data_IF_082382208315
#
_entry.id   IF_082382208315
#
_cell.length_a   1.000
_cell.length_b   1.000
_cell.length_c   1.000
_cell.angle_alpha   90.00
_cell.angle_beta   90.00
_cell.angle_gamma   90.00
#
_symmetry.space_group_name_H-M   'P 1'
#
loop_
_entity.id
_entity.type
_entity.pdbx_description
1 polymer ?
#
# COMPACT_ATOMS: atom_id res chain seq x y z
N UNK A 1 -30.25 -5.46 -47.43
CA UNK A 1 -29.26 -6.35 -46.18
C UNK A 1 -28.39 -6.05 -46.37
N UNK A 2 -28.36 -4.78 -45.03
CA UNK A 2 -27.49 -4.12 -44.36
C UNK A 2 -27.10 -5.01 -43.21
N UNK A 3 -25.50 -6.03 -43.43
CA UNK A 3 -24.86 -6.35 -42.93
C UNK A 3 -24.08 -5.03 -41.26
N UNK A 4 -24.25 -5.51 -40.24
CA UNK A 4 -23.81 -4.71 -38.89
C UNK A 4 -22.23 -4.71 -40.11
N UNK A 5 -21.48 -3.20 -39.58
CA UNK A 5 -20.14 -3.05 -39.61
C UNK A 5 -19.67 -3.85 -37.95
N UNK A 6 -19.21 -4.46 -37.61
CA UNK A 6 -18.75 -5.31 -36.35
C UNK A 6 -17.09 -3.59 -36.67
N UNK A 7 -17.63 -3.29 -35.47
CA UNK A 7 -16.18 -1.90 -35.33
C UNK A 7 -15.26 -3.75 -34.37
N UNK A 8 -14.35 -3.90 -35.22
CA UNK A 8 -13.30 -4.62 -34.40
C UNK A 8 -12.32 -3.35 -34.13
N UNK A 9 -12.75 -3.23 -32.45
CA UNK A 9 -11.92 -2.23 -31.79
C UNK A 9 -10.21 -3.03 -31.01
N UNK A 10 -9.37 -3.73 -32.41
CA UNK A 10 -8.00 -3.77 -31.80
C UNK A 10 -8.01 -2.95 -30.73
N UNK A 11 -7.72 -3.27 -29.43
CA UNK A 11 -7.11 -2.33 -28.88
C UNK A 11 -5.01 -1.99 -29.40
N UNK A 12 -4.89 -1.19 -29.45
CA UNK A 12 -3.60 -1.08 -30.29
C UNK A 12 -2.81 -1.28 -28.95
N UNK A 13 -1.88 -2.52 -28.79
CA UNK A 13 -1.14 -2.91 -28.18
C UNK A 13 0.06 -2.13 -27.87
N UNK A 14 0.45 -1.68 -27.26
CA UNK A 14 1.69 -0.61 -26.25
C UNK A 14 2.79 -1.46 -25.40
N UNK A 15 3.45 -1.73 -26.62
CA UNK A 15 5.09 -2.37 -26.08
C UNK A 15 5.84 -1.90 -24.91
N UNK A 16 5.94 -0.95 -24.56
CA UNK A 16 6.13 0.35 -23.52
C UNK A 16 5.62 -0.28 -22.29
N UNK A 17 4.58 -0.12 -22.24
CA UNK A 17 3.97 -0.43 -20.86
C UNK A 17 3.43 -1.82 -20.48
N UNK A 18 4.30 -2.92 -21.40
CA UNK A 18 4.17 -4.15 -20.98
C UNK A 18 5.43 -4.23 -20.51
N UNK A 19 6.46 -3.66 -20.52
CA UNK A 19 8.05 -3.64 -20.23
C UNK A 19 7.73 -2.94 -18.95
N UNK A 20 6.98 -1.48 -18.84
CA UNK A 20 6.82 -1.09 -17.06
C UNK A 20 6.13 -1.86 -16.30
N UNK A 21 5.55 -2.53 -17.08
CA UNK A 21 4.41 -3.52 -16.11
C UNK A 21 5.14 -4.88 -16.02
N UNK A 22 6.00 -5.28 -16.49
CA UNK A 22 7.54 -6.54 -16.12
C UNK A 22 8.06 -5.99 -15.12
N UNK A 23 8.45 -4.63 -15.15
CA UNK A 23 9.67 -3.84 -14.38
C UNK A 23 9.12 -3.82 -12.82
N UNK A 24 7.73 -3.85 -13.29
CA UNK A 24 6.84 -2.88 -11.78
C UNK A 24 6.84 -4.37 -11.19
N UNK A 25 6.25 -5.54 -11.66
CA UNK A 25 6.02 -6.72 -11.23
C UNK A 25 7.22 -7.87 -11.02
N UNK A 26 8.43 -7.19 -11.20
CA UNK A 26 9.82 -8.03 -10.93
C UNK A 26 10.56 -7.39 -9.63
N UNK A 27 10.51 -5.85 -9.24
CA UNK A 27 10.92 -5.26 -8.21
C UNK A 27 9.83 -5.09 -7.38
N UNK A 28 8.50 -5.48 -6.76
CA UNK A 28 7.56 -5.89 -6.15
C UNK A 28 8.02 -7.22 -5.76
N UNK A 29 8.10 -8.15 -6.37
CA UNK A 29 8.89 -9.19 -5.58
C UNK A 29 10.14 -9.69 -5.08
N UNK A 30 11.24 -8.93 -5.52
CA UNK A 30 12.22 -8.36 -4.61
C UNK A 30 12.02 -7.73 -3.87
N UNK A 31 11.50 -6.54 -3.82
CA UNK A 31 10.68 -5.83 -2.50
C UNK A 31 10.25 -7.05 -1.19
N UNK A 32 9.36 -7.48 -1.98
CA UNK A 32 8.58 -8.83 -0.95
C UNK A 32 9.82 -9.84 -0.02
N UNK A 33 10.71 -10.32 -1.27
CA UNK A 33 11.63 -11.02 -0.89
C UNK A 33 12.11 -10.61 0.37
N UNK A 34 12.39 -9.17 0.28
CA UNK A 34 14.20 -8.31 1.49
C UNK A 34 12.94 -8.08 2.75
N UNK A 35 11.76 -8.33 2.56
CA UNK A 35 10.93 -7.71 3.84
C UNK A 35 11.19 -8.20 5.22
N UNK A 36 11.39 -9.67 5.16
CA UNK A 36 12.74 -10.09 6.52
C UNK A 36 13.70 -9.35 6.64
N UNK A 37 14.52 -8.99 5.73
CA UNK A 37 15.73 -8.56 6.20
C UNK A 37 15.75 -6.79 6.80
N UNK A 38 14.52 -6.16 6.77
CA UNK A 38 14.16 -5.15 7.48
C UNK A 38 13.80 -5.12 8.96
N UNK A 39 13.67 -6.65 9.58
CA UNK A 39 13.26 -7.08 10.48
C UNK A 39 14.63 -7.91 11.61
N UNK A 40 15.09 -7.86 12.64
CA UNK A 40 15.97 -8.11 13.75
C UNK A 40 14.98 -8.45 14.71
N UNK A 41 14.43 -10.29 14.88
CA UNK A 41 14.13 -10.37 15.96
C UNK A 41 15.84 -10.86 16.87
N UNK A 42 15.45 -10.31 18.14
CA UNK A 42 16.90 -10.08 19.27
C UNK A 42 18.00 -8.68 19.30
N UNK A 43 19.00 -9.16 19.44
CA UNK A 43 19.89 -8.42 19.75
C UNK A 43 20.15 -7.77 18.67
N UNK A 44 20.87 -6.69 18.14
CA UNK A 44 20.76 -5.97 17.06
C UNK A 44 22.34 -6.16 17.15
N UNK A 45 22.65 -6.75 15.70
CA UNK A 45 24.02 -7.18 15.48
C UNK A 45 25.30 -6.10 15.37
N UNK A 46 26.66 -6.30 15.81
CA UNK A 46 27.53 -4.98 15.79
C UNK A 46 27.57 -4.08 14.58
N UNK A 47 26.87 -4.58 13.36
CA UNK A 47 27.25 -4.24 11.99
C UNK A 47 25.65 -3.85 11.87
N UNK A 48 24.85 -3.12 12.54
CA UNK A 48 23.72 -3.02 12.09
C UNK A 48 22.73 -1.68 11.55
N UNK A 49 23.83 -0.77 11.80
CA UNK A 49 23.95 0.37 10.85
C UNK A 49 24.34 0.09 9.13
N UNK A 50 25.75 -0.98 8.80
CA UNK A 50 26.03 -1.13 7.78
C UNK A 50 24.67 -1.76 6.76
N UNK A 51 23.42 -2.84 7.81
CA UNK A 51 22.60 -3.74 7.14
C UNK A 51 21.40 -3.14 6.47
N UNK A 52 21.30 -1.73 7.82
CA UNK A 52 20.57 -0.19 8.22
C UNK A 52 20.13 0.47 6.38
N UNK A 53 21.20 0.56 6.46
CA UNK A 53 22.09 1.38 5.04
C UNK A 53 21.56 0.93 3.74
N UNK A 54 22.19 -0.99 3.90
CA UNK A 54 21.88 -1.38 2.29
C UNK A 54 20.55 -1.81 2.33
N UNK A 55 20.03 -2.12 3.24
CA UNK A 55 18.41 -2.34 3.23
C UNK A 55 17.58 -1.02 2.84
N UNK A 56 17.95 0.10 3.25
CA UNK A 56 17.05 1.45 3.09
C UNK A 56 17.88 1.36 1.35
N UNK A 57 19.16 1.02 1.50
CA UNK A 57 19.29 1.42 -0.56
C UNK A 57 18.64 0.60 -1.45
N UNK A 58 18.96 -0.84 -0.79
CA UNK A 58 18.03 -1.71 -2.02
C UNK A 58 16.18 -1.31 -1.83
N UNK A 59 15.85 -1.26 -0.32
CA UNK A 59 14.15 -0.45 -0.82
C UNK A 59 14.38 0.63 -1.51
N UNK A 60 14.77 1.73 -1.35
CA UNK A 60 14.51 2.87 -2.17
C UNK A 60 15.00 2.07 -3.62
N UNK A 61 15.83 1.71 -4.06
CA UNK A 61 15.95 1.35 -5.76
C UNK A 61 14.56 0.51 -6.15
N UNK A 62 14.28 -0.71 -5.48
CA UNK A 62 12.85 -1.58 -5.55
C UNK A 62 11.35 -0.66 -5.25
N UNK A 63 11.27 -0.17 -4.26
CA UNK A 63 9.86 0.91 -4.03
C UNK A 63 9.04 2.00 -5.11
N UNK A 64 9.64 1.78 -6.55
CA UNK A 64 9.01 1.90 -7.44
C UNK A 64 8.39 1.56 -8.18
N UNK A 65 8.20 0.27 -7.95
CA UNK A 65 7.60 -0.75 -7.87
C UNK A 65 6.02 -0.27 -8.37
N UNK A 66 5.18 0.28 -6.98
CA UNK A 66 4.09 0.69 -6.51
C UNK A 66 3.84 2.10 -7.24
N UNK A 67 4.20 3.46 -7.60
CA UNK A 67 4.25 4.41 -8.31
C UNK A 67 4.19 4.08 -9.47
N UNK A 68 4.52 3.05 -10.02
CA UNK A 68 4.28 2.61 -11.54
C UNK A 68 3.33 1.58 -12.10
N UNK A 69 2.53 0.77 -10.92
CA UNK A 69 1.52 0.41 -11.02
C UNK A 69 0.00 1.37 -11.49
N UNK A 70 0.60 2.60 -10.69
CA UNK A 70 -0.37 3.57 -10.39
C UNK A 70 -0.48 4.85 -11.71
N UNK A 71 0.85 4.66 -11.97
CA UNK A 71 1.29 5.16 -13.43
C UNK A 71 0.29 4.44 -14.76
N UNK A 72 0.63 3.60 -14.83
CA UNK A 72 0.41 1.99 -15.39
C UNK A 72 -1.06 2.68 -15.48
N UNK A 73 -1.73 2.17 -14.27
CA UNK A 73 -3.40 2.46 -14.45
C UNK A 73 -3.65 3.71 -14.53
N UNK A 74 -2.98 5.03 -14.73
CA UNK A 74 -3.85 6.27 -15.08
C UNK A 74 -3.70 6.29 -16.26
N UNK A 75 -2.40 5.68 -17.19
CA UNK A 75 -1.92 6.04 -18.48
C UNK A 75 -3.21 4.97 -19.00
N UNK A 76 -3.79 3.81 -18.79
CA UNK A 76 -5.03 3.08 -19.32
C UNK A 76 -6.19 3.47 -19.15
N UNK A 77 -6.55 4.24 -17.85
CA UNK A 77 -7.94 4.36 -17.44
C UNK A 77 -8.25 5.56 -17.73
N UNK A 78 -7.44 6.73 -17.75
CA UNK A 78 -7.84 8.01 -18.11
C UNK A 78 -7.43 8.69 -19.64
N UNK A 79 -8.86 9.31 -20.40
CA UNK A 79 -10.05 9.56 -18.97
C UNK A 79 -10.71 8.54 -19.01
N UNK A 80 -11.85 8.47 -17.89
CA UNK A 80 -12.85 7.25 -17.96
C UNK A 80 -13.89 8.19 -18.62
N UNK A 81 -14.10 7.08 -19.48
CA UNK A 81 -15.15 7.26 -20.57
C UNK A 81 -16.42 5.97 -20.42
N UNK A 82 -17.99 6.52 -20.25
CA UNK A 82 -18.99 5.72 -20.57
C UNK A 82 -19.70 6.10 -18.80
N UNK A 83 -20.37 5.37 -18.46
CA UNK A 83 -21.10 5.16 -17.06
C UNK A 83 -20.36 4.95 -15.85
N UNK A 84 -20.60 5.90 -15.28
CA UNK A 84 -19.69 5.87 -13.99
C UNK A 84 -20.10 4.45 -13.05
N UNK A 85 -21.14 4.33 -12.74
CA UNK A 85 -21.37 3.21 -12.19
C UNK A 85 -21.29 1.69 -12.65
N UNK A 86 -21.46 1.75 -14.25
CA UNK A 86 -20.41 0.30 -14.89
C UNK A 86 -19.02 0.28 -15.23
N UNK A 87 -18.40 1.37 -14.68
CA UNK A 87 -16.82 1.50 -14.45
C UNK A 87 -16.78 0.78 -12.57
N UNK A 88 -17.33 1.51 -11.98
CA UNK A 88 -17.48 1.22 -10.54
C UNK A 88 -17.59 -0.52 -9.79
N UNK A 89 -18.63 -1.14 -10.98
CA UNK A 89 -19.04 -2.15 -10.68
C UNK A 89 -18.47 -3.18 -11.37
N UNK A 90 -17.56 -2.94 -12.33
CA UNK A 90 -16.57 -3.66 -13.37
C UNK A 90 -15.44 -3.71 -12.55
N UNK A 91 -14.98 -2.81 -11.72
CA UNK A 91 -13.67 -2.71 -11.55
C UNK A 91 -13.39 -2.83 -9.66
N UNK A 92 -14.06 -2.47 -8.98
CA UNK A 92 -13.90 -2.54 -7.71
C UNK A 92 -14.75 -4.20 -7.29
N UNK A 93 -15.47 -4.96 -8.53
CA UNK A 93 -15.78 -5.99 -8.25
C UNK A 93 -14.79 -6.95 -8.45
N UNK A 94 -13.84 -7.01 -9.44
CA UNK A 94 -12.91 -7.44 -9.16
C UNK A 94 -11.60 -7.50 -8.44
N UNK A 95 -11.96 -6.45 -7.47
CA UNK A 95 -10.91 -6.65 -6.63
C UNK A 95 -11.33 -7.09 -5.46
N UNK A 96 -12.66 -6.72 -5.21
CA UNK A 96 -12.99 -6.61 -3.83
C UNK A 96 -13.47 -8.25 -3.36
N UNK A 97 -14.01 -8.91 -3.75
CA UNK A 97 -14.27 -10.11 -4.15
C UNK A 97 -12.85 -11.10 -4.05
N UNK A 98 -11.97 -11.11 -4.42
CA UNK A 98 -10.43 -11.58 -4.22
C UNK A 98 -10.04 -11.38 -2.79
N UNK A 99 -10.43 -10.03 -2.52
CA UNK A 99 -9.76 -9.54 -1.11
C UNK A 99 -10.68 -9.98 -0.07
N UNK A 100 -11.92 -10.14 0.04
CA UNK A 100 -12.53 -10.93 0.97
C UNK A 100 -11.99 -12.17 1.26
N UNK A 101 -12.35 -12.85 -0.50
CA UNK A 101 -11.57 -14.43 0.37
C UNK A 101 -10.71 -14.51 0.78
N UNK A 102 -9.56 -13.94 0.27
CA UNK A 102 -8.12 -13.99 0.90
C UNK A 102 -7.84 -13.43 2.27
N UNK A 103 -8.54 -11.94 2.46
CA UNK A 103 -8.34 -11.91 4.06
C UNK A 103 -9.10 -12.64 4.85
N UNK A 104 -10.31 -13.29 4.47
CA UNK A 104 -10.20 -14.32 5.35
C UNK A 104 -9.69 -16.08 5.45
N UNK A 105 -8.96 -15.97 4.43
CA UNK A 105 -8.25 -17.46 4.52
C UNK A 105 -7.00 -17.11 5.16
N UNK A 106 -6.65 -15.65 5.53
CA UNK A 106 -5.25 -15.20 5.85
C UNK A 106 -5.82 -15.01 7.44
N UNK A 107 -6.86 -14.64 7.86
CA UNK A 107 -7.21 -14.91 9.18
C UNK A 107 -7.59 -16.24 9.99
N UNK A 108 -8.18 -16.98 9.06
CA UNK A 108 -8.03 -18.39 9.19
C UNK A 108 -6.86 -18.99 9.28
N UNK A 109 -6.00 -18.70 8.94
CA UNK A 109 -4.73 -19.76 8.86
C UNK A 109 -3.78 -20.00 10.12
N UNK A 110 -4.22 -19.14 11.09
CA UNK A 110 -3.35 -19.69 11.85
C UNK A 110 -4.16 -20.59 13.12
N UNK A 111 -5.86 -20.86 12.83
CA UNK A 111 -6.37 -21.24 13.21
C UNK A 111 -6.21 -23.09 12.66
N UNK A 112 -6.16 -22.95 11.53
CA UNK A 112 -5.82 -23.87 10.65
C UNK A 112 -4.68 -24.50 10.96
N UNK A 113 -3.32 -24.06 11.45
CA UNK A 113 -2.47 -24.73 11.54
C UNK A 113 -2.62 -25.00 13.21
N UNK A 114 -3.28 -24.57 14.05
CA UNK A 114 -3.41 -25.57 15.34
C UNK A 114 -4.25 -26.42 15.00
N UNK A 115 -4.67 -26.69 14.13
CA UNK A 115 -5.77 -28.07 14.46
C UNK A 115 -4.97 -29.01 13.42
N UNK A 116 -3.71 -28.46 12.67
CA UNK A 116 -2.86 -29.73 12.29
C UNK A 116 -1.70 -29.83 13.29
N UNK A 117 -1.54 -29.26 14.08
CA UNK A 117 -0.66 -29.45 15.32
C UNK A 117 0.50 -28.80 15.36
N UNK A 118 0.37 -28.04 13.89
CA UNK A 118 1.93 -26.89 14.33
C UNK A 118 2.36 -26.32 15.49
N UNK A 119 3.48 -26.15 15.26
CA UNK A 119 4.17 -25.60 16.68
C UNK A 119 3.80 -23.60 16.19
N UNK A 120 3.24 -23.32 17.30
CA UNK A 120 2.44 -21.53 16.80
C UNK A 120 4.34 -20.69 16.65
N UNK A 121 5.01 -20.64 16.97
CA UNK A 121 6.20 -20.38 16.25
C UNK A 121 6.18 -20.18 14.50
N UNK A 122 5.35 -21.36 13.90
CA UNK A 122 5.47 -20.95 12.42
C UNK A 122 4.68 -19.68 12.30
N UNK A 123 3.36 -19.29 13.08
CA UNK A 123 2.90 -18.11 12.74
C UNK A 123 3.32 -16.87 12.55
N UNK A 124 4.57 -16.55 13.36
CA UNK A 124 5.72 -15.53 13.79
C UNK A 124 7.32 -15.99 12.66
N UNK A 125 6.78 -16.85 12.05
CA UNK A 125 8.24 -17.13 10.84
C UNK A 125 7.31 -16.53 9.73
N UNK A 126 6.22 -17.03 9.29
CA UNK A 126 5.38 -16.63 8.09
C UNK A 126 4.87 -15.41 8.13
N UNK A 127 4.60 -14.78 9.30
CA UNK A 127 3.92 -14.01 9.40
C UNK A 127 4.45 -12.95 10.74
N UNK A 128 6.01 -12.38 10.15
CA UNK A 128 6.63 -11.70 11.59
C UNK A 128 5.99 -10.32 11.88
N UNK A 129 5.22 -9.74 11.80
CA UNK A 129 4.15 -8.83 12.15
C UNK A 129 2.66 -9.17 12.57
N UNK A 130 2.79 -10.24 12.50
CA UNK A 130 1.33 -10.91 13.12
C UNK A 130 0.70 -11.01 14.43
N UNK A 131 1.47 -10.43 15.64
CA UNK A 131 1.87 -10.57 16.91
C UNK A 131 1.86 -11.95 17.49
N UNK A 132 1.49 -11.59 18.63
CA UNK A 132 1.72 -13.10 19.75
C UNK A 132 0.27 -13.57 19.51
N UNK A 133 -0.58 -12.84 19.51
CA UNK A 133 -2.03 -13.15 19.77
C UNK A 133 -2.59 -13.91 18.31
N UNK A 134 -2.03 -14.12 17.05
CA UNK A 134 -1.87 -14.87 16.02
C UNK A 134 -1.37 -16.16 16.32
N UNK A 135 -0.14 -16.55 17.40
CA UNK A 135 0.14 -17.48 17.78
C UNK A 135 -0.75 -17.73 18.35
N UNK A 136 -1.53 -17.92 18.86
CA UNK A 136 -2.26 -18.42 19.90
C UNK A 136 -3.17 -19.56 19.03
N UNK A 137 -3.28 -19.50 17.91
CA UNK A 137 -3.99 -20.50 16.69
C UNK A 137 -5.31 -20.75 17.33
N UNK A 138 -6.26 -19.74 17.44
CA UNK A 138 -7.08 -19.88 17.82
C UNK A 138 -8.47 -19.61 17.32
N UNK A 139 -9.28 -20.15 16.98
CA UNK A 139 -10.46 -19.94 16.20
C UNK A 139 -11.31 -18.70 16.19
N UNK A 140 -11.61 -18.17 18.13
CA UNK A 140 -11.95 -16.98 18.49
C UNK A 140 -11.37 -15.85 17.82
N UNK A 141 -9.46 -16.00 18.08
CA UNK A 141 -8.65 -15.19 18.04
C UNK A 141 -9.28 -14.53 16.21
N UNK A 142 -8.91 -15.71 15.40
CA UNK A 142 -9.04 -15.47 13.79
C UNK A 142 -10.41 -15.04 13.35
N UNK A 143 -11.63 -15.49 14.10
CA UNK A 143 -12.74 -14.92 13.59
C UNK A 143 -13.24 -13.23 14.58
N UNK A 144 -12.26 -12.64 15.28
CA UNK A 144 -12.31 -11.63 16.44
C UNK A 144 -11.68 -10.38 14.70
N UNK A 145 -10.56 -10.86 14.26
CA UNK A 145 -9.59 -10.72 13.27
C UNK A 145 -10.88 -10.15 11.96
N UNK A 146 -11.74 -11.18 11.68
CA UNK A 146 -12.22 -11.60 10.81
C UNK A 146 -13.55 -9.93 10.54
N UNK A 147 -14.15 -10.06 12.14
CA UNK A 147 -14.92 -9.59 12.50
C UNK A 147 -14.62 -7.76 12.51
N UNK A 148 -13.15 -7.71 12.35
CA UNK A 148 -12.93 -6.40 12.16
C UNK A 148 -12.32 -5.62 11.09
N UNK A 149 -12.06 -6.75 10.01
CA UNK A 149 -11.51 -6.25 8.96
C UNK A 149 -12.65 -5.02 8.35
N UNK A 150 -13.67 -4.48 8.52
CA UNK A 150 -14.29 -3.32 8.17
C UNK A 150 -13.74 -2.34 8.40
N UNK A 151 -13.23 -2.03 9.85
CA UNK A 151 -12.31 -1.19 10.75
C UNK A 151 -11.36 -1.23 11.06
N UNK A 152 -10.65 -2.57 10.93
CA UNK A 152 -8.71 -2.42 11.26
C UNK A 152 -8.58 -3.41 10.25
N UNK A 153 -7.09 -3.23 10.18
CA UNK A 153 -6.13 -4.02 9.22
C UNK A 153 -5.95 -5.23 10.09
N UNK A 154 -5.49 -6.20 9.36
CA UNK A 154 -4.95 -7.45 9.92
C UNK A 154 -3.77 -7.18 9.33
N UNK A 155 -3.04 -7.79 10.53
CA UNK A 155 -1.57 -7.76 10.47
C UNK A 155 -1.00 -9.30 9.64
N UNK A 156 -2.45 -10.37 9.49
CA UNK A 156 -1.80 -11.33 8.45
C UNK A 156 -1.95 -11.39 7.53
N UNK A 157 -2.57 -10.09 6.78
CA UNK A 157 -3.19 -9.74 5.64
C UNK A 157 -2.36 -8.46 5.39
N UNK A 158 -1.32 -7.90 5.82
CA UNK A 158 -0.36 -6.67 5.25
C UNK A 158 -0.07 -6.30 4.10
N UNK A 159 0.08 -7.23 3.13
CA UNK A 159 0.57 -7.44 1.90
C UNK A 159 -0.36 -7.14 0.97
N UNK A 160 -1.58 -7.22 1.68
CA UNK A 160 -3.07 -6.43 0.88
C UNK A 160 -3.22 -5.17 1.14
N UNK A 161 -2.16 -4.01 1.89
CA UNK A 161 -2.42 -3.13 2.04
C UNK A 161 -2.82 -2.65 0.52
N UNK A 162 -2.10 -2.89 -0.77
CA UNK A 162 -2.22 -2.29 -2.01
C UNK A 162 -4.13 -1.99 -2.94
N UNK A 163 -4.69 -3.49 -2.17
CA UNK A 163 -5.60 -3.58 -2.66
C UNK A 163 -6.66 -2.57 -1.91
N UNK A 164 -6.77 -1.75 -0.82
CA UNK A 164 -7.27 -0.43 -0.06
C UNK A 164 -6.57 0.69 -1.17
N UNK A 165 -5.68 0.94 -1.13
CA UNK A 165 -5.02 1.86 -2.31
C UNK A 165 -5.11 1.64 -3.42
N UNK A 166 -5.78 0.82 -4.41
CA UNK A 166 -6.98 0.67 -5.52
C UNK A 166 -8.18 0.86 -5.73
N UNK A 167 -8.64 0.23 -4.35
CA UNK A 167 -10.25 0.92 -3.81
C UNK A 167 -10.25 2.26 -3.96
N UNK A 168 -9.45 2.95 -3.55
CA UNK A 168 -9.15 4.66 -3.27
C UNK A 168 -8.80 5.27 -4.65
N UNK A 169 -8.20 4.60 -5.28
CA UNK A 169 -7.90 5.32 -6.48
C UNK A 169 -8.69 5.01 -7.95
N UNK A 170 -9.80 3.64 -7.42
CA UNK A 170 -10.74 3.80 -8.75
C UNK A 170 -11.50 4.54 -8.55
N UNK A 171 -11.91 4.86 -7.02
CA UNK A 171 -12.98 5.98 -6.29
C UNK A 171 -12.71 7.24 -6.72
N UNK A 172 -11.65 7.87 -7.15
CA UNK A 172 -10.98 8.95 -7.35
C UNK A 172 -10.71 9.26 -8.45
N UNK A 173 -10.69 8.07 -9.93
CA UNK A 173 -10.40 8.29 -11.11
C UNK A 173 -11.82 9.08 -11.57
N UNK A 174 -12.96 8.78 -12.14
CA UNK A 174 -14.03 9.49 -12.63
C UNK A 174 -13.85 10.80 -11.66
N UNK A 175 -13.92 11.31 -10.62
CA UNK A 175 -13.13 12.58 -10.20
C UNK A 175 -12.24 13.35 -10.94
N UNK A 176 -11.25 12.98 -10.72
CA UNK A 176 -9.97 12.99 -11.11
C UNK A 176 -9.65 13.51 -13.03
N UNK A 177 -10.93 12.39 -13.45
CA UNK A 177 -10.67 12.14 -14.98
C UNK A 177 -11.69 13.40 -15.96
N UNK A 178 -12.59 13.63 -14.61
CA UNK A 178 -13.52 14.74 -15.01
C UNK A 178 -12.88 16.89 -14.91
N UNK A 179 -11.96 16.45 -14.26
CA UNK A 179 -10.90 17.62 -14.19
C UNK A 179 -9.67 17.34 -15.22
N UNK A 180 -9.19 16.47 -15.48
CA UNK A 180 -8.05 16.31 -16.37
C UNK A 180 -8.98 16.68 -17.61
N UNK A 181 -10.10 15.94 -18.13
CA UNK A 181 -10.64 16.65 -19.52
C UNK A 181 -10.56 17.98 -19.80
N UNK A 182 -11.18 19.14 -18.66
CA UNK A 182 -11.41 20.30 -19.02
C UNK A 182 -10.15 20.97 -18.55
N UNK A 183 -8.91 20.35 -17.75
CA UNK A 183 -7.58 21.61 -17.42
C UNK A 183 -6.90 21.60 -18.80
N UNK A 184 -6.43 22.51 -18.76
CA UNK A 184 -5.36 23.25 -19.73
C UNK A 184 -4.06 22.66 -19.12
N UNK A 185 -2.85 21.61 -20.76
CA UNK A 185 -1.92 21.67 -20.48
C UNK A 185 -1.13 22.50 -19.14
N UNK A 186 -1.11 23.83 -19.05
CA UNK A 186 -0.57 24.53 -18.26
C UNK A 186 -1.07 24.80 -16.73
N UNK A 187 -2.43 24.07 -16.66
CA UNK A 187 -2.89 24.00 -15.48
C UNK A 187 -2.38 22.73 -14.79
N UNK A 188 -1.89 21.31 -15.94
CA UNK A 188 -1.71 20.24 -15.14
C UNK A 188 -0.13 20.10 -15.12
N UNK A 189 0.83 21.15 -15.62
CA UNK A 189 1.86 21.27 -15.53
C UNK A 189 2.35 21.97 -14.14
N UNK A 190 1.29 22.96 -13.95
CA UNK A 190 1.27 23.63 -12.25
C UNK A 190 0.58 22.71 -11.47
N UNK A 191 0.02 21.67 -11.46
CA UNK A 191 -0.20 21.00 -10.97
C UNK A 191 0.66 20.05 -10.72
N UNK A 192 1.64 19.10 -11.45
CA UNK A 192 3.05 18.67 -11.33
C UNK A 192 3.53 19.59 -10.60
N UNK A 193 3.95 20.68 -10.76
CA UNK A 193 5.09 21.70 -10.02
C UNK A 193 4.67 21.37 -8.88
N UNK A 194 3.79 22.03 -8.62
CA UNK A 194 3.01 21.73 -6.70
C UNK A 194 2.64 20.61 -5.93
N UNK A 195 2.66 19.20 -7.03
CA UNK A 195 2.84 17.98 -6.58
C UNK A 195 4.59 17.91 -6.04
N UNK A 196 4.94 17.97 -6.86
CA UNK A 196 6.59 17.89 -6.72
C UNK A 196 7.33 18.70 -5.53
N UNK A 197 6.21 19.85 -5.21
CA UNK A 197 6.67 20.85 -4.16
C UNK A 197 6.44 20.00 -3.06
N UNK A 198 5.18 19.40 -2.85
CA UNK A 198 4.46 19.09 -2.20
C UNK A 198 5.31 17.55 -1.76
N UNK A 199 5.79 16.84 -2.56
CA UNK A 199 6.77 15.56 -2.34
C UNK A 199 7.72 16.02 -1.55
N UNK A 200 8.22 17.04 -1.55
CA UNK A 200 9.66 17.52 -0.20
C UNK A 200 9.12 17.68 1.03
N UNK A 201 7.70 17.61 1.03
CA UNK A 201 7.44 18.57 2.76
C UNK A 201 7.95 17.43 3.81
N UNK A 202 8.14 16.04 3.30
CA UNK A 202 8.20 15.43 4.71
C UNK A 202 9.99 15.43 4.87
N UNK A 203 10.42 15.90 4.18
CA UNK A 203 12.09 16.22 4.03
C UNK A 203 12.41 17.72 5.09
N UNK A 204 11.31 18.58 4.31
CA UNK A 204 11.28 20.04 5.50
C UNK A 204 10.94 19.28 6.66
N UNK A 205 9.85 19.07 6.85
CA UNK A 205 9.53 18.52 8.25
C UNK A 205 10.67 18.12 8.82
N UNK A 206 11.28 17.02 8.81
CA UNK A 206 12.60 15.93 9.12
C UNK A 206 13.79 17.15 9.29
N UNK A 207 14.45 17.70 8.14
CA UNK A 207 15.30 18.59 8.42
C UNK A 207 15.27 20.05 8.72
N UNK A 208 14.29 20.83 8.46
CA UNK A 208 14.10 22.30 8.41
C UNK A 208 13.35 22.65 9.44
N UNK A 209 11.82 21.93 9.40
CA UNK A 209 10.97 22.39 10.55
C UNK A 209 11.65 22.59 12.14
N UNK A 210 12.09 21.66 12.74
CA UNK A 210 12.60 21.71 14.27
C UNK A 210 13.82 22.74 14.47
N UNK A 211 14.04 23.50 12.93
CA UNK A 211 15.12 24.77 13.52
C UNK A 211 14.21 26.08 13.23
N UNK A 212 13.54 26.11 12.40
CA UNK A 212 12.64 27.42 12.01
C UNK A 212 11.44 27.73 12.45
N UNK A 213 10.17 26.06 13.36
CA UNK A 213 9.03 26.77 13.74
C UNK A 213 8.55 26.64 14.86
N UNK A 214 9.48 26.67 16.11
CA UNK A 214 9.80 26.28 17.10
C UNK A 214 8.70 25.52 17.64
N UNK A 215 8.76 24.13 17.15
CA UNK A 215 8.32 22.61 17.97
C UNK A 215 7.80 23.20 19.76
N UNK A 216 6.67 23.10 19.75
CA UNK A 216 6.39 23.24 21.02
C UNK A 216 5.54 22.34 21.74
N UNK A 217 4.62 21.19 22.58
CA UNK A 217 4.10 20.81 22.91
C UNK A 217 2.28 20.50 22.30
N UNK A 218 1.85 21.79 22.12
CA UNK A 218 0.58 22.53 21.50
C UNK A 218 0.46 22.16 19.84
N UNK A 219 1.69 22.21 19.14
CA UNK A 219 1.94 22.95 17.84
C UNK A 219 2.25 21.59 17.09
N UNK A 220 2.33 20.40 17.32
CA UNK A 220 3.40 19.64 16.87
C UNK A 220 3.18 19.28 15.20
N UNK A 221 3.77 19.93 14.64
CA UNK A 221 3.51 19.95 13.04
C UNK A 221 4.78 18.77 12.84
N UNK A 222 4.29 17.73 12.99
CA UNK A 222 5.40 16.17 13.11
C UNK A 222 4.06 15.29 13.62
N UNK A 223 2.80 15.30 12.35
CA UNK A 223 2.02 14.29 12.85
C UNK A 223 2.32 12.45 12.66
N UNK A 224 3.84 12.44 12.97
CA UNK A 224 4.56 10.97 12.91
C UNK A 224 5.61 11.06 13.93
N UNK A 225 5.77 11.32 15.03
CA UNK A 225 6.39 11.24 15.94
C UNK A 225 5.77 11.22 17.69
N UNK A 226 5.35 10.12 17.98
CA UNK A 226 5.54 9.59 18.95
C UNK A 226 5.98 8.61 19.81
N UNK A 227 7.42 8.82 20.19
CA UNK A 227 8.55 7.80 20.16
C UNK A 227 7.61 7.34 21.53
N UNK A 228 8.36 6.21 22.00
CA UNK A 228 7.13 5.45 23.06
C UNK A 228 7.96 6.33 24.76
N UNK A 229 8.71 7.28 24.91
CA UNK A 229 9.29 8.04 25.78
C UNK A 229 7.73 9.19 26.21
N UNK A 230 7.05 9.47 24.89
CA UNK A 230 6.68 10.79 25.35
C UNK A 230 4.85 10.46 25.63
N UNK A 231 4.80 8.79 25.61
CA UNK A 231 3.55 8.25 26.55
C UNK A 231 3.71 7.77 28.16
N UNK A 232 4.95 7.90 28.33
CA UNK A 232 5.16 7.91 29.70
C UNK A 232 4.98 9.05 31.04
N UNK A 233 5.18 9.92 29.79
CA UNK A 233 5.41 11.46 31.01
C UNK A 233 3.63 11.67 30.94
N UNK A 234 2.63 11.49 30.13
CA UNK A 234 1.34 11.99 30.15
C UNK A 234 0.77 10.29 31.06
N UNK A 235 0.76 9.85 31.22
CA UNK A 235 0.20 8.53 32.28
C UNK A 235 0.61 9.20 33.74
N UNK A 236 1.22 10.32 34.08
CA UNK A 236 1.55 10.66 35.00
C UNK A 236 1.36 11.68 35.99
N UNK A 237 0.29 12.65 35.13
CA UNK A 237 -0.57 13.79 35.30
C UNK A 237 -1.97 13.02 35.33
#
# INVERSE_FOLDING_TARGET
MNQPIAINTTRKHVVWLDVVRLVAMFTIVCCHSADPFNFYPGEPPANIDEIKFWGAAYGAFLRPCVPLFVMITGALLLPVRGEISAFYKKRISRVFWPFLIWSVIYNLFPWFTGLLGLNPEIILDFFPYSGEEAARQSLNVSLGYIAEMPLNFSLLDVHMWYIYLLIGLYLYLPIFSAWVEKASEKAKLWFLVAWGITGLLPYYYQFVSPYIWGGCAWNVSTQFRASPFERALFSAL
#
